data_IF_674479639573
#
_entry.id   IF_674479639573
#
_cell.length_a   1.000
_cell.length_b   1.000
_cell.length_c   1.000
_cell.angle_alpha   90.00
_cell.angle_beta   90.00
_cell.angle_gamma   90.00
#
_symmetry.space_group_name_H-M   'P 1'
#
loop_
_entity.id
_entity.type
_entity.pdbx_description
1 polymer ?
#
# COMPACT_ATOMS: atom_id res chain seq x y z
N UNK A 1 -16.20 7.36 -15.52
CA UNK A 1 -15.26 6.78 -14.80
C UNK A 1 -14.57 7.48 -13.28
N UNK A 2 -15.73 7.36 -12.56
CA UNK A 2 -15.37 8.04 -10.92
C UNK A 2 -14.28 6.43 -10.54
N UNK A 3 -14.11 6.99 -8.89
CA UNK A 3 -13.62 5.81 -8.08
C UNK A 3 -14.46 4.50 -8.13
N UNK A 4 -15.82 4.78 -7.61
CA UNK A 4 -16.47 3.54 -7.89
C UNK A 4 -16.35 2.68 -8.84
N UNK A 5 -16.56 3.47 -10.17
CA UNK A 5 -16.52 2.80 -11.55
C UNK A 5 -15.36 1.85 -11.64
N UNK A 6 -14.28 2.43 -10.78
CA UNK A 6 -12.93 2.15 -11.52
C UNK A 6 -12.91 0.68 -10.42
N UNK A 7 -13.10 0.92 -9.40
CA UNK A 7 -13.35 -0.41 -7.63
C UNK A 7 -13.60 -1.72 -8.37
N UNK A 8 -15.29 -1.21 -9.26
CA UNK A 8 -16.31 -2.30 -9.58
C UNK A 8 -15.63 -3.05 -10.64
N UNK A 9 -15.16 -2.31 -11.94
CA UNK A 9 -14.27 -2.99 -12.56
C UNK A 9 -12.93 -3.62 -12.24
N UNK A 10 -12.29 -3.40 -11.56
CA UNK A 10 -11.22 -3.80 -10.81
C UNK A 10 -11.66 -5.10 -9.72
N UNK A 11 -12.65 -4.88 -9.28
CA UNK A 11 -13.30 -6.35 -8.60
C UNK A 11 -13.74 -7.49 -9.14
N UNK A 12 -14.36 -6.90 -10.81
CA UNK A 12 -14.68 -8.34 -11.61
C UNK A 12 -13.17 -8.48 -12.05
N UNK A 13 -12.17 -7.61 -12.54
CA UNK A 13 -11.04 -8.34 -13.03
C UNK A 13 -10.34 -9.33 -11.83
N UNK A 14 -10.71 -9.16 -11.29
CA UNK A 14 -9.66 -9.65 -9.96
C UNK A 14 -10.57 -11.01 -9.12
N UNK A 15 -11.86 -11.56 -9.38
CA UNK A 15 -12.69 -11.93 -9.52
C UNK A 15 -13.00 -12.07 -7.52
N UNK A 16 -13.28 -10.94 -7.79
CA UNK A 16 -13.32 -10.44 -6.00
C UNK A 16 -15.06 -9.73 -5.46
N UNK A 17 -15.31 -10.64 -4.75
CA UNK A 17 -17.06 -10.46 -4.52
C UNK A 17 -16.71 -9.74 -2.77
N UNK A 18 -16.55 -8.32 -2.80
CA UNK A 18 -16.72 -8.01 -1.74
C UNK A 18 -16.65 -5.90 -1.54
N UNK A 19 -17.50 -6.21 -0.93
CA UNK A 19 -18.22 -4.87 -0.36
C UNK A 19 -17.07 -3.90 -0.35
N UNK A 20 -15.80 -3.08 -0.33
CA UNK A 20 -15.49 -1.99 0.56
C UNK A 20 -15.52 -0.80 0.48
N UNK A 21 -15.37 -0.38 1.94
CA UNK A 21 -15.33 0.72 2.59
C UNK A 21 -13.97 1.50 2.01
N UNK A 22 -14.22 2.66 1.02
CA UNK A 22 -13.16 3.27 0.94
C UNK A 22 -12.73 4.11 1.10
N UNK A 23 -14.21 4.81 2.56
CA UNK A 23 -13.35 6.13 3.61
C UNK A 23 -12.66 5.15 4.34
N UNK A 24 -13.37 4.06 4.91
CA UNK A 24 -11.97 3.60 6.40
C UNK A 24 -10.87 3.47 5.49
N UNK A 25 -11.05 3.19 4.36
CA UNK A 25 -9.28 1.96 3.87
C UNK A 25 -8.63 3.52 3.35
N UNK A 26 -8.66 4.75 3.33
CA UNK A 26 -8.16 5.65 2.38
C UNK A 26 -8.02 6.69 3.45
N UNK A 27 -8.88 6.58 5.31
CA UNK A 27 -8.41 7.31 6.45
C UNK A 27 -7.82 6.83 6.86
N UNK A 28 -7.24 5.25 6.94
CA UNK A 28 -6.29 4.57 7.48
C UNK A 28 -4.81 4.68 6.91
N UNK A 29 -5.11 4.72 5.42
CA UNK A 29 -3.81 4.86 4.44
C UNK A 29 -3.20 6.33 5.01
N UNK A 30 -4.07 7.40 5.09
CA UNK A 30 -3.67 8.84 5.57
C UNK A 30 -3.12 8.82 7.10
N UNK A 31 -3.70 7.96 7.59
CA UNK A 31 -3.13 7.73 9.32
C UNK A 31 -1.53 7.23 8.98
N UNK A 32 -1.33 6.47 8.71
CA UNK A 32 -0.41 5.39 8.48
C UNK A 32 0.89 6.44 7.59
N UNK A 33 0.28 6.91 6.53
CA UNK A 33 1.28 7.54 5.70
C UNK A 33 2.12 9.15 7.22
N UNK A 34 1.18 9.91 7.80
CA UNK A 34 0.89 10.91 9.08
C UNK A 34 1.90 10.30 10.02
N UNK A 35 1.88 9.35 10.61
CA UNK A 35 2.04 9.03 12.00
C UNK A 35 3.50 7.85 11.51
N UNK A 36 3.32 7.20 10.30
CA UNK A 36 5.04 6.19 10.53
C UNK A 36 5.85 6.88 9.61
N UNK A 37 5.41 7.20 7.90
CA UNK A 37 6.56 6.72 6.78
C UNK A 37 4.94 7.50 5.62
N UNK A 38 5.51 8.11 4.62
CA UNK A 38 4.97 7.98 3.65
C UNK A 38 4.40 6.57 2.71
N UNK A 39 5.61 5.72 2.40
CA UNK A 39 5.18 4.68 1.74
C UNK A 39 4.34 3.48 2.92
N UNK A 40 3.89 3.91 4.13
CA UNK A 40 3.18 3.18 5.30
C UNK A 40 2.07 3.23 4.64
N UNK A 41 0.98 4.60 3.75
CA UNK A 41 -0.27 4.36 3.39
C UNK A 41 -0.23 2.79 2.23
N UNK A 42 0.12 2.31 1.26
CA UNK A 42 -0.11 1.41 0.45
C UNK A 42 0.49 0.25 1.31
N UNK A 43 1.09 0.45 2.20
CA UNK A 43 1.82 -1.07 2.68
C UNK A 43 0.60 -1.60 3.98
N UNK A 44 0.31 -0.61 4.83
CA UNK A 44 -0.57 -0.60 5.53
C UNK A 44 -2.21 -1.33 4.94
N UNK A 45 -2.80 -0.71 4.11
CA UNK A 45 -4.10 -1.25 3.08
C UNK A 45 -3.66 -3.05 1.97
N UNK A 46 -2.81 -2.71 1.83
CA UNK A 46 -2.72 -3.80 1.21
C UNK A 46 -2.20 -5.02 2.87
N UNK A 47 -1.86 -4.90 4.18
CA UNK A 47 -1.41 -5.62 4.83
C UNK A 47 -3.16 -5.52 5.34
N UNK A 48 -3.95 -4.59 5.61
CA UNK A 48 -5.10 -4.73 5.80
C UNK A 48 -6.16 -5.73 4.95
N UNK A 49 -5.86 -5.99 3.64
CA UNK A 49 -6.91 -6.31 2.79
C UNK A 49 -6.29 -7.64 2.48
N UNK A 50 -5.19 -7.66 3.20
CA UNK A 50 -4.60 -9.78 3.19
C UNK A 50 -5.05 -10.12 4.32
N UNK A 51 -4.82 -9.83 5.56
CA UNK A 51 -5.45 -10.54 7.05
C UNK A 51 -6.74 -10.34 7.18
N UNK A 52 -7.80 -9.52 6.32
CA UNK A 52 -9.39 -9.73 5.98
C UNK A 52 -9.77 -10.66 5.26
N UNK A 53 -8.84 -11.09 4.30
CA UNK A 53 -9.18 -12.14 3.15
C UNK A 53 -8.67 -13.67 3.63
N UNK A 54 -7.64 -13.38 4.16
CA UNK A 54 -6.92 -14.91 5.01
C UNK A 54 -7.56 -14.96 6.42
N UNK A 55 -8.58 -14.05 6.88
CA UNK A 55 -9.23 -14.29 8.25
C UNK A 55 -10.64 -14.68 7.76
N UNK A 56 -11.22 -14.62 6.62
CA UNK A 56 -12.41 -14.44 5.97
C UNK A 56 -13.37 -13.63 6.83
N UNK A 57 -12.96 -12.46 7.01
CA UNK A 57 -13.45 -11.00 7.95
C UNK A 57 -14.60 -10.78 6.93
N UNK A 58 -15.58 -10.44 8.11
CA UNK A 58 -17.03 -9.70 7.62
C UNK A 58 -16.68 -7.92 7.79
N UNK A 59 -17.57 -7.35 7.47
CA UNK A 59 -17.30 -5.75 7.88
C UNK A 59 -17.14 -5.61 9.25
N UNK A 60 -17.69 -5.99 10.24
CA UNK A 60 -17.52 -5.51 11.59
C UNK A 60 -15.15 -6.51 11.86
N UNK A 61 -15.49 -7.24 11.99
CA UNK A 61 -13.77 -7.59 11.78
C UNK A 61 -13.03 -6.61 10.95
N UNK A 62 -13.70 -6.32 9.81
CA UNK A 62 -12.43 -5.68 8.68
C UNK A 62 -12.39 -4.01 9.84
N UNK A 63 -13.43 -3.87 10.52
CA UNK A 63 -13.25 -2.25 10.89
C UNK A 63 -12.37 -2.58 11.95
N UNK A 64 -12.62 -3.72 12.72
CA UNK A 64 -11.87 -4.05 14.10
C UNK A 64 -10.54 -4.26 13.84
N UNK A 65 -9.87 -4.87 12.22
CA UNK A 65 -8.61 -4.60 12.31
C UNK A 65 -7.94 -3.31 11.67
N UNK A 66 -8.87 -2.72 11.39
CA UNK A 66 -8.31 -1.19 10.69
C UNK A 66 -8.20 -0.52 11.84
N UNK A 67 -9.10 -0.79 13.43
CA UNK A 67 -9.11 0.21 14.38
C UNK A 67 -8.02 -0.35 14.60
N UNK A 68 -7.30 -1.66 15.13
CA UNK A 68 -5.75 -2.14 15.63
C UNK A 68 -4.70 -1.49 14.07
N UNK A 69 -4.78 -1.57 13.14
CA UNK A 69 -3.77 -0.88 12.94
C UNK A 69 -3.59 0.95 12.55
N UNK A 70 -4.93 1.23 13.21
CA UNK A 70 -4.28 2.96 13.12
C UNK A 70 -4.54 3.01 14.74
N UNK A 71 -4.94 2.13 15.58
CA UNK A 71 -3.82 2.48 17.26
C UNK A 71 -2.74 2.55 16.92
N UNK A 72 -1.75 1.47 16.17
CA UNK A 72 -0.36 1.10 16.31
C UNK A 72 0.47 2.46 15.27
N UNK A 73 -0.27 2.83 14.62
CA UNK A 73 0.12 4.20 13.65
C UNK A 73 0.11 5.33 14.28
N UNK A 74 -1.09 5.40 15.11
CA UNK A 74 -0.73 6.61 16.20
C UNK A 74 -0.20 6.49 17.38
N UNK A 75 0.16 5.40 17.88
CA UNK A 75 1.18 5.63 19.13
C UNK A 75 2.90 5.24 18.32
N UNK A 76 2.96 5.56 16.95
CA UNK A 76 4.09 5.07 16.45
C UNK A 76 5.24 6.58 16.97
N UNK A 77 6.35 6.14 17.84
CA UNK A 77 7.23 7.01 18.33
C UNK A 77 8.13 7.38 17.56
N UNK A 78 8.16 7.36 16.27
CA UNK A 78 9.19 7.88 15.34
C UNK A 78 8.37 8.57 14.41
N UNK A 79 8.81 9.92 14.67
CA UNK A 79 7.83 11.09 13.88
C UNK A 79 7.98 10.77 12.18
N UNK A 80 7.08 10.86 11.08
CA UNK A 80 6.94 11.01 10.00
C UNK A 80 7.81 12.00 8.88
N UNK A 81 8.76 10.75 8.44
CA UNK A 81 9.88 11.58 7.84
C UNK A 81 11.36 11.44 8.34
N UNK A 82 10.91 10.91 9.44
CA UNK A 82 12.64 10.19 9.96
C UNK A 82 13.15 9.46 8.86
N UNK A 83 14.89 9.69 8.81
CA UNK A 83 15.35 9.27 7.84
C UNK A 83 15.03 7.86 8.00
N UNK A 84 15.30 6.62 7.08
CA UNK A 84 14.93 5.67 7.08
C UNK A 84 16.21 4.89 7.15
N UNK A 85 16.78 4.43 8.32
CA UNK A 85 18.46 3.92 8.86
C UNK A 85 18.77 3.00 7.65
N UNK A 86 18.08 2.33 6.72
CA UNK A 86 18.65 1.45 5.76
C UNK A 86 18.23 2.10 4.73
N UNK A 87 18.03 3.57 4.23
CA UNK A 87 17.80 4.49 2.88
C UNK A 87 19.52 4.91 2.86
N UNK A 88 19.82 3.89 1.60
CA UNK A 88 21.06 4.08 1.13
C UNK A 88 20.46 5.52 0.24
N UNK A 89 21.07 6.71 0.42
CA UNK A 89 21.09 7.37 -0.53
C UNK A 89 22.67 7.82 -1.27
N UNK A 90 22.55 6.57 -1.67
CA UNK A 90 23.34 5.71 -3.01
C UNK A 90 22.63 6.70 -4.18
N UNK A 91 23.99 7.80 -4.13
CA UNK A 91 23.67 7.97 -6.40
C UNK A 91 23.19 7.44 -7.06
N UNK A 92 22.14 6.85 -7.66
CA UNK A 92 21.89 5.87 -8.34
C UNK A 92 22.92 6.58 -9.91
N UNK A 93 23.51 5.79 -9.92
CA UNK A 93 24.73 6.28 -11.72
C UNK A 93 23.79 6.59 -12.14
N UNK A 94 23.96 7.70 -13.56
CA UNK A 94 23.62 7.62 -14.51
C UNK A 94 23.94 7.02 -15.32
N UNK A 95 23.33 5.95 -15.75
CA UNK A 95 23.03 4.83 -16.24
C UNK A 95 22.91 5.36 -17.83
N UNK A 96 22.40 6.57 -18.38
CA UNK A 96 22.33 7.16 -19.64
C UNK A 96 23.36 6.66 -20.43
N UNK A 97 24.50 6.54 -19.76
CA UNK A 97 25.83 6.16 -20.51
C UNK A 97 25.84 5.19 -20.70
N UNK A 98 25.53 4.32 -20.33
CA UNK A 98 25.52 2.74 -20.91
C UNK A 98 24.60 2.10 -22.24
N UNK A 99 25.51 1.87 -23.04
CA UNK A 99 25.34 1.08 -24.15
C UNK A 99 24.24 -0.14 -24.73
N UNK A 100 22.94 0.31 -24.05
CA UNK A 100 22.05 -0.94 -24.40
C UNK A 100 21.95 -1.51 -25.71
N UNK A 101 22.73 -0.78 -27.12
CA UNK A 101 22.84 -1.18 -27.94
C UNK A 101 22.82 -2.30 -28.29
N UNK A 102 23.58 -3.20 -27.70
CA UNK A 102 23.70 -4.61 -27.58
C UNK A 102 22.65 -5.61 -26.26
N UNK A 103 22.14 -5.40 -26.36
CA UNK A 103 20.90 -5.83 -25.49
C UNK A 103 19.77 -6.32 -26.33
N UNK A 104 19.92 -7.65 -26.98
CA UNK A 104 19.41 -8.20 -27.64
C UNK A 104 18.67 -9.23 -26.37
N UNK A 105 17.19 -8.75 -25.63
CA UNK A 105 16.26 -9.54 -25.27
C UNK A 105 16.11 -11.24 -25.70
N UNK A 106 16.65 -11.62 -25.67
CA UNK A 106 16.69 -13.38 -26.28
C UNK A 106 16.19 -13.91 -24.91
N UNK A 107 14.55 -13.70 -25.38
CA UNK A 107 13.41 -14.34 -24.76
C UNK A 107 12.72 -14.94 -25.76
N UNK A 108 13.10 -15.91 -25.88
CA UNK A 108 12.61 -17.85 -26.29
C UNK A 108 11.16 -18.36 -25.26
#
# INVERSE_FOLDING_TARGET
MNLHDWIDELSDVLDVDTEVDEGLILDLARIAAHNVARPAAPITTYLLGFAAGAGGADPEDLEALAARAQRLAESWDRPAGAPDPDDVDDEIPDDSSVDHTGETYDGA
#
